data_IF_495103671435
#
_entry.id   IF_495103671435
#
_cell.length_a   1.000
_cell.length_b   1.000
_cell.length_c   1.000
_cell.angle_alpha   90.00
_cell.angle_beta   90.00
_cell.angle_gamma   90.00
#
_symmetry.space_group_name_H-M   'P 1'
#
loop_
_entity.id
_entity.type
_entity.pdbx_description
1 polymer ?
#
# COMPACT_ATOMS: atom_id res chain seq x y z
N UNK A 1 -19.60 36.83 6.95
CA UNK A 1 -18.53 35.97 7.00
C UNK A 1 -17.12 35.60 5.82
N UNK A 2 -16.64 36.67 5.16
CA UNK A 2 -15.59 37.06 4.78
C UNK A 2 -14.39 38.02 5.70
N UNK A 3 -15.43 38.70 6.85
CA UNK A 3 -14.32 39.37 7.53
C UNK A 3 -14.33 38.68 9.05
N UNK A 4 -14.68 37.18 9.21
CA UNK A 4 -13.86 36.50 10.23
C UNK A 4 -12.69 35.64 9.77
N UNK A 5 -12.78 35.83 8.55
CA UNK A 5 -11.17 34.65 7.51
C UNK A 5 -10.37 35.37 7.93
N UNK A 6 -10.61 36.51 7.78
CA UNK A 6 -9.79 38.18 7.45
C UNK A 6 -8.98 38.38 9.10
N UNK A 7 -9.49 38.40 9.62
CA UNK A 7 -9.09 37.89 11.31
C UNK A 7 -8.17 37.24 12.14
N UNK A 8 -8.31 35.74 11.10
CA UNK A 8 -7.74 35.26 11.38
C UNK A 8 -6.66 34.54 11.11
N UNK A 9 -6.27 35.15 9.53
CA UNK A 9 -5.33 35.08 9.15
C UNK A 9 -4.10 36.00 9.50
N UNK A 10 -4.72 37.19 9.88
CA UNK A 10 -4.21 38.72 10.98
C UNK A 10 -3.44 38.02 11.81
N UNK A 11 -4.48 37.50 12.74
CA UNK A 11 -3.82 36.67 13.96
C UNK A 11 -3.21 35.82 13.83
N UNK A 12 -3.22 34.65 12.86
CA UNK A 12 -1.91 33.83 12.60
C UNK A 12 -0.95 34.16 12.21
N UNK A 13 -0.61 35.68 11.65
CA UNK A 13 0.40 35.82 11.05
C UNK A 13 1.30 36.89 12.20
N UNK A 14 0.25 37.94 12.91
CA UNK A 14 0.78 38.28 14.18
C UNK A 14 1.04 37.33 15.04
N UNK A 15 0.92 36.12 15.43
CA UNK A 15 1.60 35.62 16.71
C UNK A 15 2.79 34.96 16.11
N UNK A 16 2.59 34.37 14.48
CA UNK A 16 3.72 33.77 13.97
C UNK A 16 5.22 34.67 13.55
N UNK A 17 4.51 36.24 13.12
CA UNK A 17 5.82 36.82 13.54
C UNK A 17 6.15 36.92 14.62
N UNK A 18 5.68 37.39 15.86
CA UNK A 18 5.75 37.73 17.46
C UNK A 18 6.99 36.37 17.75
N UNK A 19 6.72 35.28 17.17
CA UNK A 19 7.43 34.36 17.65
C UNK A 19 9.01 34.15 16.79
N UNK A 20 8.52 34.42 15.45
CA UNK A 20 9.94 34.77 14.49
C UNK A 20 11.03 36.14 15.20
N UNK A 21 10.09 37.27 15.74
CA UNK A 21 10.93 38.02 15.88
C UNK A 21 11.63 37.44 17.43
N UNK A 22 11.22 36.97 18.41
CA UNK A 22 12.10 36.77 19.37
C UNK A 22 12.97 35.44 19.42
N UNK A 23 12.63 34.82 18.26
CA UNK A 23 13.92 33.69 17.50
C UNK A 23 14.88 34.59 16.98
N UNK A 24 14.43 35.46 16.02
CA UNK A 24 15.67 36.79 15.84
C UNK A 24 16.69 37.14 16.70
N UNK A 25 15.73 37.93 17.48
CA UNK A 25 16.28 38.30 18.39
C UNK A 25 17.07 37.78 19.25
N UNK A 26 16.79 36.53 19.14
CA UNK A 26 17.69 35.65 20.45
C UNK A 26 19.24 35.26 19.36
N UNK A 27 19.07 35.07 18.53
CA UNK A 27 20.53 35.10 17.14
C UNK A 27 21.29 36.02 17.08
N UNK A 28 20.60 37.50 17.04
CA UNK A 28 21.35 38.79 17.17
C UNK A 28 22.29 38.83 18.15
N UNK A 29 22.35 38.09 19.26
CA UNK A 29 23.26 38.69 20.48
C UNK A 29 24.44 37.22 20.65
N UNK A 30 24.53 36.78 19.49
CA UNK A 30 26.16 35.64 19.56
C UNK A 30 26.81 35.57 18.14
N UNK A 31 26.95 37.34 17.61
CA UNK A 31 27.44 36.75 16.12
C UNK A 31 28.36 38.25 16.37
N UNK A 32 29.18 38.30 17.14
CA UNK A 32 30.53 39.47 17.28
C UNK A 32 32.21 38.38 16.98
N UNK A 33 32.35 37.88 16.24
CA UNK A 33 33.35 37.51 15.43
C UNK A 33 33.84 37.24 14.13
N UNK A 34 34.46 37.73 13.70
CA UNK A 34 34.67 38.25 12.55
C UNK A 34 34.95 36.11 11.92
N UNK A 35 34.56 35.88 11.18
CA UNK A 35 34.97 35.25 9.75
C UNK A 35 34.09 35.05 8.75
N UNK A 36 34.12 36.51 7.93
CA UNK A 36 34.33 36.09 6.56
C UNK A 36 34.25 35.15 5.31
N UNK A 37 33.59 33.65 5.47
CA UNK A 37 33.53 32.54 4.96
C UNK A 37 32.68 33.39 3.59
N UNK A 38 32.45 33.98 2.73
CA UNK A 38 31.05 34.42 1.36
C UNK A 38 30.26 33.33 1.57
N UNK A 39 28.90 33.69 2.11
CA UNK A 39 27.36 32.84 2.13
C UNK A 39 26.99 33.79 0.84
N UNK A 40 26.74 32.80 -0.48
CA UNK A 40 26.39 33.68 -1.59
C UNK A 40 25.02 34.28 -0.83
N UNK A 41 24.43 35.58 -1.95
CA UNK A 41 23.28 36.25 -1.04
C UNK A 41 21.93 35.34 -1.41
N UNK A 42 21.96 35.01 -0.46
CA UNK A 42 20.70 33.92 -1.01
C UNK A 42 19.34 34.26 -0.71
N UNK A 43 19.29 35.53 -0.46
CA UNK A 43 18.19 36.43 -0.10
C UNK A 43 17.36 36.93 -1.30
N UNK A 44 18.09 36.63 -2.67
CA UNK A 44 17.33 36.50 -3.81
C UNK A 44 17.27 35.38 -4.86
N UNK A 45 18.04 34.39 -4.13
CA UNK A 45 18.23 32.95 -4.70
C UNK A 45 16.79 32.20 -4.98
N UNK A 46 16.79 31.80 -6.34
CA UNK A 46 15.70 30.84 -6.85
C UNK A 46 15.49 29.29 -5.74
N UNK A 47 14.87 29.42 -5.05
CA UNK A 47 15.14 28.44 -3.98
C UNK A 47 15.09 27.19 -5.20
N UNK A 48 14.63 27.04 -5.93
CA UNK A 48 14.44 25.82 -7.05
C UNK A 48 16.05 25.49 -7.39
N UNK A 49 17.35 26.08 -7.69
CA UNK A 49 18.70 26.03 -7.93
C UNK A 49 18.91 25.12 -6.54
N UNK A 50 18.49 24.97 -4.97
CA UNK A 50 18.73 24.14 -4.46
C UNK A 50 18.20 22.96 -4.02
N UNK A 51 16.90 22.46 -4.95
CA UNK A 51 16.55 21.46 -4.98
C UNK A 51 16.93 20.16 -5.51
N UNK A 52 17.25 19.30 -5.08
CA UNK A 52 18.02 17.57 -5.23
C UNK A 52 17.20 17.27 -6.45
N UNK A 53 15.77 16.88 -6.05
CA UNK A 53 14.79 16.15 -7.22
C UNK A 53 13.89 17.29 -7.72
N UNK A 54 13.23 15.99 -8.74
CA UNK A 54 12.36 16.86 -9.26
C UNK A 54 10.82 17.44 -8.64
N UNK A 55 10.74 16.32 -7.52
CA UNK A 55 9.87 17.07 -6.80
C UNK A 55 10.14 18.02 -5.70
N UNK A 56 11.48 18.29 -5.36
CA UNK A 56 11.79 19.53 -4.49
C UNK A 56 11.84 20.49 -5.15
N UNK A 57 11.76 20.64 -6.67
CA UNK A 57 11.69 21.70 -7.82
C UNK A 57 10.52 22.24 -7.70
N UNK A 58 9.96 21.34 -7.85
CA UNK A 58 8.17 21.57 -8.09
C UNK A 58 7.92 22.21 -6.44
N UNK A 59 8.17 21.66 -5.82
CA UNK A 59 7.45 22.34 -3.88
C UNK A 59 8.32 23.72 -4.23
N UNK A 60 9.49 23.99 -4.31
CA UNK A 60 10.14 25.55 -4.89
C UNK A 60 9.56 26.18 -5.50
N UNK A 61 9.51 26.18 -6.75
CA UNK A 61 8.27 26.81 -7.14
C UNK A 61 7.00 27.02 -6.24
N UNK A 62 6.36 26.11 -5.88
CA UNK A 62 5.39 26.42 -5.27
C UNK A 62 5.64 27.20 -3.89
N UNK A 63 6.17 27.04 -3.09
CA UNK A 63 7.06 27.64 -2.32
C UNK A 63 7.28 29.48 -2.34
N UNK A 64 7.75 29.73 -3.37
CA UNK A 64 7.74 30.83 -4.11
C UNK A 64 6.60 31.49 -4.31
N UNK A 65 5.88 31.00 -4.84
CA UNK A 65 4.79 31.57 -5.34
C UNK A 65 3.74 32.46 -4.51
N UNK A 66 4.29 31.79 -3.03
CA UNK A 66 3.66 31.91 -1.42
C UNK A 66 3.27 33.95 -1.33
N UNK A 67 2.43 34.20 -1.59
CA UNK A 67 2.75 35.87 -1.42
C UNK A 67 1.75 36.17 -0.38
N UNK A 68 2.27 36.60 0.44
CA UNK A 68 1.24 37.34 1.80
C UNK A 68 1.61 38.81 1.29
N UNK A 69 0.55 39.38 1.44
CA UNK A 69 0.44 40.99 0.93
C UNK A 69 0.51 41.24 2.35
N UNK A 70 1.47 42.02 3.06
CA UNK A 70 1.31 42.80 4.27
C UNK A 70 0.93 44.23 4.00
N UNK A 71 -0.56 44.52 4.21
CA UNK A 71 -0.84 45.82 3.99
C UNK A 71 -0.26 46.90 4.62
N UNK A 72 -0.11 47.81 4.14
CA UNK A 72 1.00 49.04 4.68
C UNK A 72 0.19 50.20 5.53
N UNK A 73 -0.36 49.64 6.39
CA UNK A 73 -1.10 50.49 7.86
C UNK A 73 0.26 50.97 8.51
N UNK A 74 0.49 52.21 8.12
CA UNK A 74 1.76 53.01 9.16
C UNK A 74 1.11 52.56 9.92
N UNK A 75 2.26 52.19 10.97
CA UNK A 75 1.74 52.21 12.63
C UNK A 75 2.23 54.24 12.81
N UNK A 76 0.92 54.80 13.19
CA UNK A 76 1.28 56.24 13.74
C UNK A 76 2.41 56.05 14.59
N UNK A 77 3.63 56.09 15.15
CA UNK A 77 4.26 56.19 15.83
C UNK A 77 4.47 58.08 16.52
N UNK A 78 5.18 58.11 17.72
CA UNK A 78 4.95 59.59 18.03
C UNK A 78 5.92 60.34 16.52
N UNK A 79 5.30 61.84 16.65
CA UNK A 79 5.75 62.33 15.01
C UNK A 79 7.25 62.58 15.32
N UNK A 80 8.44 61.69 14.31
CA UNK A 80 9.73 62.05 14.27
C UNK A 80 10.22 60.88 14.05
N UNK A 81 9.69 59.18 13.86
CA UNK A 81 10.34 57.84 13.87
C UNK A 81 9.50 57.20 13.08
N UNK A 82 9.18 57.86 11.73
CA UNK A 82 8.63 56.50 10.88
C UNK A 82 9.75 55.45 9.96
N UNK A 83 9.78 54.56 10.48
CA UNK A 83 10.44 53.35 10.27
C UNK A 83 9.44 53.10 8.50
N UNK A 84 10.33 53.13 7.38
CA UNK A 84 9.09 52.90 5.93
C UNK A 84 9.06 51.34 6.21
N UNK A 85 8.30 50.72 6.17
CA UNK A 85 7.80 49.47 5.96
C UNK A 85 7.61 49.91 4.51
N UNK A 86 8.12 49.40 3.37
CA UNK A 86 8.26 49.38 2.04
C UNK A 86 6.72 48.34 1.75
N UNK A 87 5.62 48.49 1.30
CA UNK A 87 4.79 47.55 1.16
C UNK A 87 5.15 46.57 -0.10
N UNK A 88 5.38 45.55 0.25
CA UNK A 88 6.10 44.53 -0.79
C UNK A 88 5.38 43.52 -0.65
N UNK A 89 5.39 42.05 -1.59
CA UNK A 89 4.61 40.99 -1.38
C UNK A 89 5.61 40.11 -1.10
N UNK A 90 5.49 39.75 0.35
CA UNK A 90 6.75 39.26 1.31
C UNK A 90 6.32 37.26 0.96
N UNK A 91 6.99 36.67 1.09
CA UNK A 91 7.23 35.36 1.04
C UNK A 91 7.77 34.88 2.24
N UNK A 92 7.41 34.66 3.39
CA UNK A 92 7.38 34.45 4.61
C UNK A 92 8.01 33.26 5.20
N UNK A 93 7.70 32.63 4.05
CA UNK A 93 7.95 30.59 4.11
C UNK A 93 9.47 30.42 3.25
N UNK A 94 9.69 31.21 2.05
CA UNK A 94 10.80 31.20 1.46
C UNK A 94 12.10 31.52 2.41
N UNK A 95 11.50 32.77 3.08
CA UNK A 95 12.70 33.55 3.97
C UNK A 95 12.67 32.78 5.03
N UNK A 96 11.68 32.33 5.92
CA UNK A 96 12.28 31.23 6.68
C UNK A 96 13.13 30.31 6.24
N UNK A 97 12.47 29.28 5.40
CA UNK A 97 14.09 28.28 4.54
C UNK A 97 15.16 28.76 4.66
N UNK A 98 15.53 29.81 4.05
CA UNK A 98 16.83 30.75 3.70
C UNK A 98 17.44 31.10 5.42
N UNK A 99 16.65 31.74 5.53
CA UNK A 99 16.82 32.03 7.73
C UNK A 99 17.34 31.23 8.11
N UNK A 100 16.69 29.73 8.28
CA UNK A 100 16.70 28.76 9.00
C UNK A 100 18.21 27.62 8.64
N UNK A 101 18.63 27.82 7.13
CA UNK A 101 19.03 26.88 6.86
C UNK A 101 20.84 27.59 6.54
N UNK A 102 21.46 27.18 7.37
CA UNK A 102 22.69 27.62 7.64
C UNK A 102 24.05 27.06 6.00
N UNK A 103 23.38 26.49 5.26
CA UNK A 103 24.29 26.04 4.06
C UNK A 103 22.95 25.89 2.94
N UNK A 104 23.55 26.47 1.58
CA UNK A 104 22.97 25.91 0.48
C UNK A 104 22.08 23.94 0.01
N UNK A 105 22.69 23.53 0.74
CA UNK A 105 22.78 21.79 1.05
C UNK A 105 21.40 21.82 2.52
N UNK A 106 21.66 22.61 3.02
CA UNK A 106 20.24 22.35 4.32
C UNK A 106 19.14 23.02 3.49
N UNK A 107 19.26 24.35 2.74
CA UNK A 107 18.14 24.76 1.93
C UNK A 107 17.28 23.51 1.52
N UNK A 108 18.42 22.72 0.31
CA UNK A 108 17.69 21.63 -0.42
C UNK A 108 16.87 20.37 0.19
N UNK A 109 17.59 20.38 2.04
CA UNK A 109 17.01 19.56 2.50
C UNK A 109 15.72 20.07 2.88
N UNK A 110 15.08 21.39 3.38
CA UNK A 110 14.11 21.64 4.13
C UNK A 110 13.10 21.61 2.66
N UNK A 111 12.95 21.61 1.41
CA UNK A 111 12.95 21.92 0.49
C UNK A 111 12.14 20.36 -0.25
N UNK A 112 13.30 19.45 0.07
CA UNK A 112 12.82 17.99 -0.10
C UNK A 112 11.99 17.49 0.84
N UNK A 113 11.95 17.78 2.40
CA UNK A 113 11.23 17.35 3.44
C UNK A 113 9.99 18.02 3.13
N UNK A 114 9.56 19.58 2.78
CA UNK A 114 8.40 19.99 2.36
C UNK A 114 7.58 19.53 0.76
N UNK A 115 8.15 18.94 0.26
CA UNK A 115 8.01 18.50 -1.11
C UNK A 115 7.16 17.04 -0.76
N UNK A 116 7.02 16.02 0.08
CA UNK A 116 6.51 15.45 0.47
C UNK A 116 5.55 14.23 -0.55
N UNK A 117 6.71 13.70 -0.86
CA UNK A 117 6.75 12.76 -2.38
C UNK A 117 6.00 11.08 -1.59
N UNK A 118 6.33 11.51 -0.43
CA UNK A 118 5.91 9.97 0.00
C UNK A 118 4.33 10.18 0.01
N UNK A 119 3.19 10.93 -0.12
CA UNK A 119 1.66 11.04 -0.65
C UNK A 119 1.85 10.25 -1.74
N UNK A 120 2.18 10.23 -2.39
CA UNK A 120 2.19 9.69 -3.90
C UNK A 120 2.39 8.20 -3.75
N UNK A 121 3.24 7.43 -2.87
CA UNK A 121 3.28 6.03 -2.31
C UNK A 121 2.44 5.22 -1.63
N UNK A 122 1.45 6.23 -1.35
CA UNK A 122 0.23 5.43 -0.88
C UNK A 122 -0.78 4.89 -1.51
N UNK A 123 -0.67 4.76 -2.72
CA UNK A 123 -1.32 3.88 -3.64
C UNK A 123 -0.59 3.01 -3.87
N UNK A 124 0.58 2.71 -4.04
CA UNK A 124 1.42 1.25 -4.04
C UNK A 124 1.01 0.34 -2.51
N UNK A 125 1.43 1.36 -1.39
CA UNK A 125 1.03 0.74 -0.04
C UNK A 125 -0.40 -0.01 -0.08
N UNK A 126 -1.33 0.96 -0.18
CA UNK A 126 -2.71 -0.15 0.04
C UNK A 126 -2.79 -0.63 -0.91
N UNK A 127 -2.76 -1.10 -2.36
CA UNK A 127 -2.81 -2.12 -3.55
C UNK A 127 -1.52 -3.11 -2.63
N UNK A 128 -0.64 -2.72 -1.87
CA UNK A 128 -0.32 -4.16 -2.28
C UNK A 128 -0.79 -4.59 -0.44
N UNK A 129 -1.24 -3.66 0.41
CA UNK A 129 -2.32 -4.20 1.82
C UNK A 129 -3.52 -5.08 1.44
N UNK A 130 -4.26 -4.68 0.37
CA UNK A 130 -5.37 -5.12 -0.06
C UNK A 130 -5.14 -6.63 -0.76
N UNK A 131 -4.04 -6.55 -1.21
CA UNK A 131 -3.87 -8.05 -2.14
C UNK A 131 -3.71 -9.19 -1.43
N UNK A 132 -3.93 -9.15 -0.26
CA UNK A 132 -3.91 -10.49 0.74
C UNK A 132 -5.43 -11.23 0.57
N UNK A 133 -6.55 -10.13 -0.19
CA UNK A 133 -7.47 -10.54 0.11
C UNK A 133 -7.97 -11.04 -1.26
N UNK A 134 -7.65 -11.14 -2.27
CA UNK A 134 -7.35 -11.98 -3.72
C UNK A 134 -6.41 -13.09 -3.32
N UNK A 135 -5.56 -13.17 -2.75
CA UNK A 135 -4.71 -14.20 -2.46
C UNK A 135 -5.70 -15.37 -1.78
N UNK A 136 -6.27 -14.35 -0.79
CA UNK A 136 -7.13 -15.95 -0.19
C UNK A 136 -8.38 -16.72 -0.75
N UNK A 137 -8.71 -15.47 -1.91
CA UNK A 137 -9.59 -16.13 -2.87
C UNK A 137 -9.08 -17.10 -3.93
N UNK A 138 -8.15 -17.17 -4.19
CA UNK A 138 -6.92 -18.11 -5.05
C UNK A 138 -6.70 -19.51 -4.01
N UNK A 139 -6.47 -19.26 -2.62
CA UNK A 139 -6.08 -20.32 -1.53
C UNK A 139 -7.40 -20.67 -1.69
N UNK A 140 -8.77 -20.56 -1.01
CA UNK A 140 -9.97 -20.82 -1.04
C UNK A 140 -10.29 -22.15 -2.37
N UNK A 141 -9.93 -21.17 -3.73
CA UNK A 141 -9.62 -21.71 -5.08
C UNK A 141 -9.52 -23.05 -5.32
N UNK A 142 -8.39 -23.75 -4.16
CA UNK A 142 -7.63 -24.45 -4.57
C UNK A 142 -8.31 -26.08 -5.23
N UNK A 143 -7.67 -26.65 -5.70
CA UNK A 143 -8.65 -28.00 -6.06
C UNK A 143 -8.59 -28.68 -4.81
N UNK A 144 -10.11 -28.51 -4.65
CA UNK A 144 -10.51 -29.94 -3.52
C UNK A 144 -10.41 -30.77 -4.48
N UNK A 145 -9.06 -31.80 -4.96
CA UNK A 145 -8.93 -32.80 -5.47
C UNK A 145 -10.13 -33.91 -5.70
N UNK A 146 -10.84 -33.49 -7.49
CA UNK A 146 -12.02 -33.94 -7.65
C UNK A 146 -11.92 -35.43 -8.12
N UNK A 147 -10.90 -35.67 -8.32
CA UNK A 147 -10.74 -36.78 -9.38
C UNK A 147 -9.44 -37.53 -9.90
N UNK A 148 -8.29 -37.67 -8.44
CA UNK A 148 -7.42 -38.98 -8.75
C UNK A 148 -7.32 -39.13 -7.71
N UNK A 149 -8.72 -39.98 -7.14
CA UNK A 149 -8.72 -41.14 -6.59
C UNK A 149 -7.16 -42.03 -6.76
N UNK A 150 -6.02 -41.65 -6.29
CA UNK A 150 -5.15 -43.26 -5.96
C UNK A 150 -6.19 -44.35 -6.75
N UNK A 151 -5.91 -45.11 -6.86
CA UNK A 151 -6.85 -46.56 -7.33
C UNK A 151 -6.40 -47.24 -6.10
N UNK A 152 -6.37 -47.33 -4.62
CA UNK A 152 -6.38 -48.03 -3.56
C UNK A 152 -7.56 -48.97 -3.64
N UNK A 153 -7.77 -49.71 -4.51
CA UNK A 153 -8.76 -50.77 -4.01
C UNK A 153 -9.69 -51.14 -5.38
N UNK A 154 -9.07 -50.54 -6.57
CA UNK A 154 -9.46 -51.39 -8.19
C UNK A 154 -9.26 -52.04 -8.39
N UNK A 155 -8.16 -53.08 -7.92
CA UNK A 155 -7.28 -54.28 -8.52
C UNK A 155 -7.39 -55.10 -7.29
N UNK A 156 -8.39 -56.33 -6.98
CA UNK A 156 -8.82 -56.98 -6.63
C UNK A 156 -7.91 -58.29 -6.09
N UNK A 157 -6.39 -58.24 -6.96
CA UNK A 157 -5.50 -59.10 -6.91
C UNK A 157 -4.21 -58.25 -6.32
N UNK A 158 -4.20 -57.27 -5.70
CA UNK A 158 -3.24 -56.55 -5.02
C UNK A 158 -3.58 -56.46 -3.28
N UNK A 159 -4.72 -56.62 -3.26
CA UNK A 159 -5.25 -56.11 -2.15
C UNK A 159 -6.31 -56.83 -1.70
N UNK A 160 -6.26 -58.53 -1.32
CA UNK A 160 -7.35 -59.15 -1.12
C UNK A 160 -7.61 -58.72 0.38
N UNK A 161 -7.58 -58.28 1.35
CA UNK A 161 -7.53 -58.03 2.59
C UNK A 161 -9.02 -56.56 2.22
N UNK A 162 -8.98 -55.68 1.73
CA UNK A 162 -9.56 -54.20 1.21
C UNK A 162 -10.84 -55.33 0.52
N UNK A 163 -10.56 -55.95 -0.38
CA UNK A 163 -11.75 -56.20 -1.18
C UNK A 163 -13.08 -57.00 -0.51
N UNK A 164 -12.59 -57.60 0.55
CA UNK A 164 -13.37 -58.54 1.31
C UNK A 164 -14.30 -58.01 2.93
N UNK A 165 -12.93 -56.82 3.05
CA UNK A 165 -13.34 -55.89 4.33
C UNK A 165 -14.42 -54.32 3.26
N UNK A 166 -14.21 -54.17 2.53
CA UNK A 166 -14.61 -53.22 1.88
C UNK A 166 -13.36 -51.69 2.91
N UNK A 167 -13.52 -50.82 2.37
CA UNK A 167 -12.60 -49.33 2.94
C UNK A 167 -13.84 -48.68 3.54
N UNK A 168 -13.86 -48.77 5.11
CA UNK A 168 -14.78 -47.96 5.66
C UNK A 168 -14.96 -46.42 4.98
N UNK A 169 -15.60 -46.32 4.94
CA UNK A 169 -16.68 -44.79 4.56
C UNK A 169 -15.61 -43.97 5.71
N UNK A 170 -14.83 -44.31 6.91
CA UNK A 170 -14.23 -43.43 7.81
C UNK A 170 -12.97 -43.75 7.06
N UNK A 171 -12.16 -44.76 6.45
CA UNK A 171 -10.64 -44.51 6.20
C UNK A 171 -10.67 -43.90 4.25
N UNK A 172 -11.26 -43.69 4.12
CA UNK A 172 -11.68 -42.82 2.73
C UNK A 172 -11.58 -41.19 3.03
N UNK A 173 -10.37 -40.88 3.36
CA UNK A 173 -9.59 -39.77 3.48
C UNK A 173 -9.42 -39.01 2.75
N UNK A 174 -10.31 -37.82 1.48
CA UNK A 174 -9.96 -37.07 0.98
C UNK A 174 -11.18 -36.07 1.30
N UNK A 175 -10.77 -34.47 1.93
CA UNK A 175 -11.70 -33.69 1.75
C UNK A 175 -13.12 -33.74 0.56
N UNK A 176 -14.15 -34.24 0.94
CA UNK A 176 -15.37 -34.76 0.57
C UNK A 176 -15.53 -33.58 -0.78
N UNK A 177 -15.22 -34.28 -2.30
CA UNK A 177 -15.18 -33.62 -3.79
C UNK A 177 -16.89 -33.57 -3.26
N UNK A 178 -17.85 -34.12 -3.23
CA UNK A 178 -19.09 -33.49 -2.94
C UNK A 178 -19.67 -32.79 -2.23
N UNK A 179 -18.84 -32.53 -0.95
CA UNK A 179 -18.96 -31.50 0.14
C UNK A 179 -19.77 -30.33 -0.87
N UNK A 180 -21.38 -30.02 0.10
CA UNK A 180 -22.44 -29.40 -0.85
C UNK A 180 -21.93 -27.76 -0.03
N UNK A 181 -20.58 -27.54 0.70
CA UNK A 181 -21.10 -26.79 1.54
C UNK A 181 -19.72 -26.22 2.02
N UNK A 182 -18.61 -25.20 2.60
CA UNK A 182 -17.25 -24.88 2.89
C UNK A 182 -17.52 -23.99 3.56
N UNK A 183 -16.64 -23.95 5.03
CA UNK A 183 -16.41 -22.37 5.88
C UNK A 183 -15.31 -22.42 5.90
N UNK A 184 -14.78 -21.34 5.55
CA UNK A 184 -13.02 -21.17 6.14
C UNK A 184 -12.46 -20.24 6.64
N UNK A 185 -11.47 -20.24 7.57
CA UNK A 185 -10.97 -18.92 8.45
C UNK A 185 -9.08 -19.02 7.98
N UNK A 186 -9.19 -17.89 7.29
CA UNK A 186 -7.58 -17.29 6.78
C UNK A 186 -6.92 -16.19 7.81
N UNK A 187 -5.91 -16.46 8.63
CA UNK A 187 -4.92 -15.33 9.62
C UNK A 187 -4.36 -14.89 8.27
N UNK A 188 -3.49 -13.90 8.33
CA UNK A 188 -2.49 -13.10 7.37
C UNK A 188 -1.69 -12.30 8.25
N UNK A 189 -0.83 -12.71 7.80
CA UNK A 189 0.52 -11.30 8.32
C UNK A 189 1.54 -11.16 6.72
N UNK A 190 1.42 -10.02 6.75
CA UNK A 190 2.22 -9.83 5.72
C UNK A 190 3.19 -8.19 5.56
N UNK A 191 4.70 -7.81 4.74
CA UNK A 191 5.35 -7.49 5.01
C UNK A 191 6.01 -7.01 3.84
N UNK A 192 5.83 -6.25 3.45
CA UNK A 192 6.03 -4.97 2.29
C UNK A 192 6.90 -4.34 2.44
N UNK A 193 8.13 -3.92 1.42
CA UNK A 193 8.91 -2.84 1.34
C UNK A 193 9.12 -2.08 -0.56
N UNK A 194 8.42 -1.16 -0.77
CA UNK A 194 8.70 -0.14 -1.75
C UNK A 194 9.77 0.77 -1.29
N UNK A 195 11.25 0.08 -2.39
CA UNK A 195 12.16 1.18 -2.21
C UNK A 195 11.98 2.69 -3.03
N UNK A 196 12.47 3.80 -2.54
CA UNK A 196 12.36 5.20 -2.38
C UNK A 196 12.78 5.68 -4.41
N UNK A 197 12.09 6.09 -5.13
CA UNK A 197 12.47 6.86 -6.13
C UNK A 197 12.12 7.88 -6.16
N UNK A 198 12.38 9.38 -6.95
CA UNK A 198 12.27 10.72 -7.03
C UNK A 198 12.43 11.30 -5.98
N UNK A 199 13.49 10.83 -4.99
CA UNK A 199 13.08 11.81 -4.09
C UNK A 199 12.49 10.93 -3.27
N UNK A 200 11.90 10.23 -3.10
CA UNK A 200 11.05 9.77 -2.02
C UNK A 200 11.70 8.70 -1.54
N UNK A 201 11.71 8.89 -0.02
CA UNK A 201 12.35 8.11 1.31
C UNK A 201 11.30 6.20 1.37
N UNK A 202 12.09 5.31 1.01
CA UNK A 202 11.62 4.10 1.39
C UNK A 202 10.56 3.51 2.00
N UNK A 203 9.43 3.35 1.87
CA UNK A 203 7.81 2.67 2.20
C UNK A 203 8.20 1.67 2.70
N UNK A 204 8.08 0.81 4.16
CA UNK A 204 7.87 -0.45 4.38
C UNK A 204 6.42 0.02 5.10
N UNK A 205 5.83 -1.64 4.69
CA UNK A 205 4.60 -2.07 5.04
C UNK A 205 4.49 -3.14 6.12
N UNK A 206 3.56 -3.00 7.00
CA UNK A 206 3.17 -4.64 7.69
C UNK A 206 1.84 -4.31 8.16
N UNK A 207 1.22 -5.43 7.55
CA UNK A 207 0.02 -5.78 7.71
C UNK A 207 -0.46 -7.30 8.36
N UNK A 208 -1.28 -7.09 8.78
CA UNK A 208 -2.13 -8.12 9.92
C UNK A 208 -3.59 -8.24 9.06
N UNK A 209 -3.98 -9.24 8.94
CA UNK A 209 -5.53 -8.99 8.75
C UNK A 209 -6.21 -10.75 8.93
N UNK A 210 -7.91 -10.90 9.47
CA UNK A 210 -8.47 -12.20 9.13
C UNK A 210 -9.11 -11.83 7.52
N UNK A 211 -9.68 -12.94 7.03
CA UNK A 211 -10.75 -12.98 6.36
C UNK A 211 -11.53 -14.31 6.18
N UNK A 212 -13.07 -14.07 6.54
CA UNK A 212 -13.99 -15.98 6.89
C UNK A 212 -14.82 -15.74 5.25
N UNK A 213 -14.72 -16.67 5.02
CA UNK A 213 -15.56 -17.17 3.70
C UNK A 213 -16.59 -18.77 3.86
N UNK A 214 -17.15 -18.47 3.04
CA UNK A 214 -17.78 -19.26 2.64
C UNK A 214 -18.40 -19.82 0.95
N UNK A 215 -18.49 -21.50 0.94
CA UNK A 215 -18.74 -21.22 -0.65
C UNK A 215 -19.40 -23.02 -0.47
N UNK A 216 -19.90 -23.13 -1.48
CA UNK A 216 -20.85 -23.78 -1.84
C UNK A 216 -21.22 -24.78 -3.64
N UNK A 217 -21.16 -25.86 -3.42
CA UNK A 217 -21.23 -26.24 -5.14
C UNK A 217 -22.77 -26.45 -5.62
N UNK A 218 -22.53 -25.47 -6.86
CA UNK A 218 -24.11 -24.93 -7.51
C UNK A 218 -24.10 -26.56 -8.38
N UNK A 219 -23.22 -27.11 -9.01
CA UNK A 219 -23.25 -28.42 -10.05
C UNK A 219 -21.97 -29.21 -9.44
N UNK A 220 -21.56 -30.40 -10.43
CA UNK A 220 -20.72 -31.12 -10.42
C UNK A 220 -18.97 -30.52 -10.93
N UNK A 221 -19.69 -29.05 -11.29
CA UNK A 221 -18.36 -28.67 -12.11
C UNK A 221 -18.58 -26.80 -11.26
N UNK A 222 -19.28 -26.44 -10.85
CA UNK A 222 -19.31 -25.10 -10.56
C UNK A 222 -19.61 -24.97 -8.81
N UNK A 223 -18.41 -24.25 -8.39
CA UNK A 223 -18.31 -23.51 -6.58
C UNK A 223 -18.12 -22.28 -6.61
N UNK A 224 -19.49 -21.71 -5.87
CA UNK A 224 -19.21 -19.95 -5.85
C UNK A 224 -18.93 -20.10 -4.16
N UNK A 225 -18.68 -18.52 -4.28
CA UNK A 225 -18.31 -18.47 -2.74
C UNK A 225 -18.22 -16.65 -2.64
N UNK A 226 -18.17 -16.77 -0.80
CA UNK A 226 -18.19 -15.08 -0.75
C UNK A 226 -17.23 -14.91 0.15
N UNK A 227 -16.78 -14.07 0.64
CA UNK A 227 -15.88 -13.85 1.81
C UNK A 227 -15.77 -12.44 2.33
N UNK A 228 -15.52 -11.90 3.90
CA UNK A 228 -15.71 -10.87 4.58
C UNK A 228 -14.55 -10.61 4.77
N UNK A 229 -13.03 -9.75 5.48
CA UNK A 229 -12.22 -9.69 6.05
C UNK A 229 -12.37 -8.42 6.75
N UNK A 230 -11.05 -8.14 7.59
CA UNK A 230 -10.75 -6.93 7.99
C UNK A 230 -8.93 -7.26 8.26
N UNK A 231 -8.40 -5.85 8.00
CA UNK A 231 -7.21 -6.16 8.31
C UNK A 231 -6.54 -4.95 8.84
N UNK A 232 -5.21 -4.50 9.42
CA UNK A 232 -4.83 -3.44 9.64
C UNK A 232 -3.40 -3.52 9.01
N UNK A 233 -2.81 -1.87 8.56
CA UNK A 233 -1.70 -1.86 8.10
C UNK A 233 -0.89 -0.76 8.99
N UNK A 234 0.18 -1.11 9.25
CA UNK A 234 1.11 0.19 9.17
C UNK A 234 1.78 0.68 8.75
N UNK A 235 2.29 1.61 8.09
CA UNK A 235 2.83 1.87 6.96
C UNK A 235 4.04 3.23 7.91
N UNK A 236 5.59 2.74 7.63
CA UNK A 236 6.73 3.24 7.99
C UNK A 236 7.53 3.82 6.97
N UNK A 237 7.87 5.02 7.12
CA UNK A 237 8.85 5.68 6.22
C UNK A 237 10.13 6.21 7.05
N UNK A 238 11.13 7.51 6.69
CA UNK A 238 11.58 8.20 7.44
C UNK A 238 11.22 8.99 7.95
N UNK A 239 10.36 10.08 7.17
CA UNK A 239 10.33 10.97 7.62
C UNK A 239 7.91 10.50 7.61
N UNK A 240 7.62 9.35 7.53
CA UNK A 240 6.20 9.38 7.48
C UNK A 240 5.67 7.89 8.07
N UNK A 241 5.45 8.14 9.16
CA UNK A 241 4.24 7.25 10.11
C UNK A 241 2.43 7.32 9.49
N UNK A 242 2.16 5.29 9.16
CA UNK A 242 0.94 5.75 8.67
C UNK A 242 0.54 4.79 9.49
N UNK A 243 -1.31 4.85 9.31
CA UNK A 243 -1.89 3.54 9.49
C UNK A 243 -3.16 3.34 8.74
N UNK A 244 -3.62 2.36 8.64
CA UNK A 244 -4.43 1.80 7.28
C UNK A 244 -5.67 0.74 7.80
N UNK A 245 -6.79 0.85 8.08
CA UNK A 245 -7.52 0.15 8.66
C UNK A 245 -8.23 -0.46 7.44
N UNK A 246 -8.80 -1.63 6.54
CA UNK A 246 -9.62 -2.06 6.15
C UNK A 246 -10.90 -3.19 6.33
N UNK A 247 -11.72 -3.05 5.85
CA UNK A 247 -12.88 -4.36 5.22
C UNK A 247 -13.10 -4.72 3.85
N UNK A 248 -13.17 -5.81 3.52
CA UNK A 248 -13.21 -6.46 2.48
C UNK A 248 -14.51 -7.04 2.39
N UNK A 249 -14.43 -6.94 0.83
CA UNK A 249 -16.10 -8.26 0.63
C UNK A 249 -15.22 -8.57 -0.66
N UNK A 250 -15.90 -9.60 -0.93
CA UNK A 250 -15.54 -10.32 -2.43
C UNK A 250 -16.71 -11.64 -2.55
N UNK A 251 -16.32 -11.54 -3.91
CA UNK A 251 -17.08 -12.84 -4.60
C UNK A 251 -16.13 -13.82 -5.19
N UNK A 252 -16.45 -15.41 -5.07
CA UNK A 252 -15.19 -15.67 -6.13
C UNK A 252 -16.07 -17.23 -6.70
N UNK A 253 -15.78 -17.80 -8.05
CA UNK A 253 -16.49 -18.73 -8.36
C UNK A 253 -15.13 -19.68 -9.04
N UNK A 254 -15.22 -21.16 -9.05
CA UNK A 254 -14.57 -21.53 -9.39
C UNK A 254 -15.27 -22.48 -10.67
N UNK A 255 -14.69 -23.20 -11.62
CA UNK A 255 -15.22 -24.40 -12.38
C UNK A 255 -14.06 -25.24 -12.71
N UNK A 256 -14.44 -26.60 -12.62
CA UNK A 256 -13.35 -27.11 -13.10
C UNK A 256 -14.33 -28.89 -13.47
N UNK A 257 -13.53 -28.81 -14.96
CA UNK A 257 -14.35 -29.64 -16.12
C UNK A 257 -12.66 -30.40 -16.40
N UNK A 258 -12.80 -31.67 -16.04
CA UNK A 258 -12.08 -32.81 -16.49
C UNK A 258 -10.49 -32.04 -15.87
N UNK A 259 -9.67 -31.78 -16.69
CA UNK A 259 -8.36 -31.07 -16.50
C UNK A 259 -8.48 -29.20 -16.60
N UNK A 260 -9.69 -28.97 -16.99
CA UNK A 260 -9.64 -27.57 -17.50
C UNK A 260 -10.19 -26.84 -15.44
N UNK A 261 -9.85 -25.90 -15.54
CA UNK A 261 -9.70 -25.03 -14.66
C UNK A 261 -10.43 -23.83 -14.55
N UNK A 262 -11.06 -22.98 -14.04
CA UNK A 262 -11.73 -21.66 -14.31
C UNK A 262 -11.76 -21.37 -12.87
N UNK A 263 -10.88 -20.18 -12.89
CA UNK A 263 -11.10 -19.28 -11.57
C UNK A 263 -11.40 -17.94 -11.76
N UNK A 264 -12.36 -17.36 -10.81
CA UNK A 264 -12.66 -16.18 -10.86
C UNK A 264 -13.03 -15.67 -9.82
N UNK A 265 -12.78 -14.03 -9.81
CA UNK A 265 -12.82 -13.57 -8.27
C UNK A 265 -12.94 -11.90 -8.02
N UNK A 266 -13.74 -11.44 -7.60
CA UNK A 266 -13.59 -10.11 -7.36
C UNK A 266 -13.90 -9.46 -5.89
N UNK A 267 -13.23 -8.44 -5.51
CA UNK A 267 -13.68 -7.80 -4.33
C UNK A 267 -13.22 -6.27 -4.23
N UNK A 268 -13.78 -6.10 -3.28
CA UNK A 268 -13.87 -4.41 -2.99
C UNK A 268 -13.46 -4.28 -1.40
N UNK A 269 -12.83 -3.21 -1.23
CA UNK A 269 -12.09 -2.96 0.32
C UNK A 269 -12.30 -1.24 -0.10
N UNK A 270 -12.79 -0.97 1.05
CA UNK A 270 -12.91 0.24 1.45
C UNK A 270 -11.98 0.21 3.11
N UNK A 271 -11.16 1.49 2.78
CA UNK A 271 -9.78 1.82 3.69
C UNK A 271 -9.73 2.97 4.04
N UNK A 272 -10.16 2.78 5.36
CA UNK A 272 -9.63 4.21 6.23
C UNK A 272 -7.71 4.69 6.73
N UNK A 273 -7.46 5.81 6.31
CA UNK A 273 -6.12 6.26 6.14
C UNK A 273 -5.94 7.12 7.55
N UNK A 274 -4.81 6.79 8.00
CA UNK A 274 -4.44 7.90 8.99
C UNK A 274 -3.42 8.18 8.78
N UNK A 275 -2.51 9.61 8.36
CA UNK A 275 -0.82 9.92 7.84
C UNK A 275 -0.70 10.83 8.54
N UNK A 276 0.73 10.94 9.21
CA UNK A 276 1.65 11.58 9.89
C UNK A 276 3.19 11.97 9.42
N UNK A 277 3.53 12.95 8.83
CA UNK A 277 4.94 13.70 7.99
C UNK A 277 5.30 14.29 9.21
N UNK A 278 6.80 13.74 9.02
CA UNK A 278 7.75 14.50 9.93
C UNK A 278 8.49 15.72 8.78
N UNK A 279 8.30 17.37 9.23
CA UNK A 279 8.97 18.13 8.26
C UNK A 279 10.09 18.77 9.15
N UNK A 280 11.18 18.06 9.16
CA UNK A 280 12.38 18.53 10.09
C UNK A 280 13.76 19.16 9.37
N UNK A 281 14.16 20.71 9.46
CA UNK A 281 15.18 20.90 8.86
C UNK A 281 15.73 21.82 10.33
N UNK A 282 17.34 22.55 9.88
CA UNK A 282 17.49 23.15 10.88
C UNK A 282 16.46 24.95 11.60
N UNK A 283 16.48 24.87 12.89
CA UNK A 283 15.26 25.73 13.52
C UNK A 283 13.77 25.14 13.25
N UNK A 284 13.78 24.08 12.44
CA UNK A 284 12.20 24.05 12.04
C UNK A 284 11.95 22.27 12.18
N UNK A 285 10.55 21.84 12.70
CA UNK A 285 9.66 21.21 13.51
C UNK A 285 8.83 20.77 13.13
N UNK A 286 7.56 20.31 12.43
CA UNK A 286 6.23 20.02 12.35
C UNK A 286 5.86 18.85 12.11
N UNK A 287 5.08 18.62 12.41
CA UNK A 287 4.04 16.82 12.31
C UNK A 287 2.90 16.74 11.56
N UNK A 288 2.68 17.59 10.53
CA UNK A 288 1.35 17.17 9.55
C UNK A 288 1.11 16.27 9.59
N UNK A 289 -0.70 16.11 10.26
CA UNK A 289 -1.29 15.22 10.24
C UNK A 289 -2.93 14.83 9.02
N UNK A 290 -2.59 13.64 8.56
CA UNK A 290 -4.01 13.48 7.79
C UNK A 290 -4.69 13.02 7.66
N UNK A 291 -5.98 12.95 7.52
CA UNK A 291 -7.06 11.62 7.59
C UNK A 291 -7.61 11.47 5.92
N UNK A 292 -7.66 10.29 5.36
CA UNK A 292 -7.85 10.41 4.33
C UNK A 292 -8.78 8.74 4.20
N UNK A 293 -10.22 8.75 3.42
CA UNK A 293 -11.08 7.59 2.55
C UNK A 293 -10.01 7.12 1.53
N UNK A 294 -9.88 6.09 1.17
CA UNK A 294 -9.81 5.18 -0.04
C UNK A 294 -10.61 3.96 -0.08
N UNK A 295 -10.51 3.77 -1.54
CA UNK A 295 -11.82 2.39 -1.88
C UNK A 295 -10.41 1.44 -2.99
N UNK A 296 -10.70 0.29 -2.93
CA UNK A 296 -9.40 -0.65 -4.04
C UNK A 296 -10.57 -1.61 -4.05
N UNK A 297 -10.62 -1.84 -5.43
CA UNK A 297 -11.42 -2.70 -6.86
C UNK A 297 -10.24 -3.93 -7.20
N UNK A 298 -10.71 -5.06 -6.84
CA UNK A 298 -9.58 -5.89 -7.56
C UNK A 298 -10.76 -7.10 -8.27
N UNK A 299 -10.39 -7.59 -9.77
CA UNK A 299 -10.70 -8.55 -9.88
C UNK A 299 -10.02 -9.45 -10.60
N UNK A 300 -10.31 -10.98 -10.88
CA UNK A 300 -9.49 -11.54 -11.79
C UNK A 300 -9.67 -12.84 -12.20
N UNK A 301 -9.60 -13.38 -13.83
CA UNK A 301 -9.76 -14.55 -14.19
C UNK A 301 -8.82 -15.62 -14.53
N UNK A 302 -8.13 -16.56 -14.44
CA UNK A 302 -7.51 -17.56 -14.70
C UNK A 302 -7.82 -19.03 -14.57
N UNK A 303 -7.57 -19.17 -16.34
CA UNK A 303 -7.58 -20.40 -16.64
C UNK A 303 -6.48 -21.28 -16.68
N UNK A 304 -6.42 -22.29 -15.83
CA UNK A 304 -5.45 -23.68 -15.49
C UNK A 304 -5.73 -25.12 -16.31
N UNK A 305 -4.69 -25.76 -16.34
CA UNK A 305 -4.81 -26.80 -17.52
C UNK A 305 -3.92 -28.02 -16.27
N UNK A 306 -4.59 -28.13 -15.58
CA UNK A 306 -4.14 -29.57 -14.93
C UNK A 306 -3.51 -31.05 -15.79
N UNK A 307 -2.01 -31.21 -15.45
CA UNK A 307 -1.02 -31.99 -15.89
C UNK A 307 -1.05 -33.17 -14.42
N UNK A 308 -1.10 -34.52 -14.88
CA UNK A 308 -0.19 -35.03 -13.37
C UNK A 308 -1.08 -36.50 -13.96
N UNK A 309 -0.39 -37.79 -12.96
CA UNK A 309 -0.43 -39.17 -12.91
C UNK A 309 -0.16 -39.17 -10.98
N UNK A 310 -1.00 -40.33 -10.88
CA UNK A 310 -1.23 -40.41 -9.10
C UNK A 310 -1.11 -39.96 -8.53
N UNK A 311 0.33 -39.19 -7.68
CA UNK A 311 0.66 -38.41 -6.19
C UNK A 311 0.87 -37.05 -6.96
N UNK A 312 1.42 -36.79 -8.46
CA UNK A 312 1.99 -35.10 -8.46
C UNK A 312 0.92 -34.74 -9.86
N UNK A 313 0.47 -33.41 -9.61
CA UNK A 313 -0.16 -32.54 -10.47
C UNK A 313 0.69 -31.15 -10.94
N UNK A 314 0.83 -31.07 -11.70
CA UNK A 314 1.51 -29.85 -12.54
C UNK A 314 -0.15 -28.93 -12.87
N UNK A 315 -0.25 -27.30 -13.08
CA UNK A 315 -1.16 -26.95 -13.11
C UNK A 315 -0.02 -25.64 -14.38
N UNK A 316 0.08 -25.51 -15.24
CA UNK A 316 0.56 -24.22 -16.04
C UNK A 316 -0.82 -23.61 -16.04
N UNK A 317 -0.92 -22.19 -15.53
CA UNK A 317 -2.20 -20.83 -15.41
C UNK A 317 -1.77 -20.16 -16.72
N UNK A 318 -2.80 -19.07 -16.88
CA UNK A 318 -2.60 -18.12 -17.31
C UNK A 318 -3.93 -17.29 -16.32
N UNK A 319 -3.63 -16.05 -16.14
CA UNK A 319 -4.37 -14.96 -15.97
C UNK A 319 -4.60 -14.06 -16.37
N UNK A 320 -5.77 -12.79 -16.62
CA UNK A 320 -5.62 -11.72 -16.17
C UNK A 320 -6.44 -11.14 -15.00
N UNK A 321 -5.72 -9.92 -14.64
CA UNK A 321 -5.88 -9.22 -13.35
C UNK A 321 -6.44 -7.91 -13.35
N UNK A 322 -7.39 -7.57 -12.97
CA UNK A 322 -7.32 -5.32 -12.91
C UNK A 322 -7.45 -5.34 -11.21
N UNK A 323 -7.02 -4.54 -11.33
CA UNK A 323 -6.92 -3.58 -9.73
C UNK A 323 -7.31 -2.09 -9.89
N UNK A 324 -7.78 -1.58 -9.13
CA UNK A 324 -8.31 0.07 -9.04
C UNK A 324 -7.98 0.50 -8.06
N UNK A 325 -7.36 1.49 -7.60
CA UNK A 325 -7.64 1.87 -6.23
C UNK A 325 -8.00 3.68 -6.59
N UNK A 326 -9.04 3.87 -5.92
CA UNK A 326 -8.90 5.43 -5.66
C UNK A 326 -8.90 5.88 -4.12
N UNK A 327 -8.42 7.35 -4.01
CA UNK A 327 -7.99 7.80 -2.67
C UNK A 327 -8.38 9.29 -2.81
N UNK A 328 -9.66 9.63 -1.81
CA UNK A 328 -10.20 11.24 -1.52
C UNK A 328 -9.31 12.09 -1.42
N UNK A 329 -9.68 13.25 -1.92
CA UNK A 329 -8.90 14.39 -1.65
C UNK A 329 -8.90 14.33 0.29
N UNK A 330 -7.35 14.94 0.72
CA UNK A 330 -7.52 15.27 1.89
C UNK A 330 -6.62 16.85 2.27
N UNK A 331 -6.45 17.05 3.52
CA UNK A 331 -6.08 18.35 3.88
C UNK A 331 -5.37 17.98 4.69
N UNK A 332 -4.30 18.37 5.96
CA UNK A 332 -3.56 17.74 6.17
C UNK A 332 -3.28 18.90 7.56
N UNK A 333 -3.39 18.78 8.93
CA UNK A 333 -2.95 19.77 9.58
C UNK A 333 -2.35 19.60 10.51
N UNK A 334 -1.76 20.82 11.33
CA UNK A 334 -0.45 20.48 11.89
C UNK A 334 0.82 21.88 11.66
N UNK A 335 0.40 22.75 10.88
CA UNK A 335 1.55 23.88 10.40
C UNK A 335 1.90 24.46 9.64
N UNK A 336 2.77 25.34 9.19
CA UNK A 336 2.83 25.86 7.82
C UNK A 336 2.91 24.61 6.49
N UNK A 337 3.55 24.27 6.94
CA UNK A 337 4.23 22.86 6.17
C UNK A 337 2.84 21.69 5.68
N UNK A 338 1.37 22.11 6.07
CA UNK A 338 -0.10 21.59 5.96
C UNK A 338 -0.31 21.53 4.37
N UNK A 339 -0.17 20.29 3.78
CA UNK A 339 -0.55 20.04 2.41
C UNK A 339 -2.02 19.28 2.68
N UNK A 340 -2.92 20.61 1.18
CA UNK A 340 -4.01 20.30 0.87
C UNK A 340 -3.72 19.35 -0.32
N UNK A 341 -4.10 17.94 -0.46
CA UNK A 341 -3.47 17.20 -1.31
C UNK A 341 -4.61 16.32 -2.37
N UNK A 342 -5.15 16.39 -3.79
CA UNK A 342 -5.92 16.00 -4.18
C UNK A 342 -6.38 14.18 -4.26
N UNK A 343 -7.57 14.32 -4.85
CA UNK A 343 -7.73 12.78 -5.16
C UNK A 343 -6.98 12.26 -5.82
N UNK A 344 -6.39 10.83 -5.77
CA UNK A 344 -6.15 10.25 -6.67
C UNK A 344 -6.52 8.94 -7.17
N UNK A 345 -6.52 8.51 -8.61
CA UNK A 345 -6.61 7.22 -8.62
C UNK A 345 -5.63 6.91 -9.38
N UNK A 346 -5.46 5.17 -9.61
CA UNK A 346 -4.53 4.59 -9.79
C UNK A 346 -5.14 3.05 -10.49
N UNK A 347 -5.50 2.86 -11.71
CA UNK A 347 -5.47 1.48 -12.23
C UNK A 347 -4.52 0.66 -12.95
N UNK A 348 -5.16 -0.54 -13.67
CA UNK A 348 -3.57 -1.45 -13.65
C UNK A 348 -4.24 -2.60 -14.20
N UNK A 349 -4.18 -2.94 -15.74
CA UNK A 349 -4.54 -4.46 -16.07
C UNK A 349 -3.29 -5.12 -15.57
N UNK A 350 -3.33 -6.44 -15.78
CA UNK A 350 -2.37 -7.32 -15.63
C UNK A 350 -2.32 -8.60 -16.20
N UNK A 351 -1.47 -9.26 -16.71
CA UNK A 351 -1.20 -10.58 -17.14
C UNK A 351 -0.33 -11.33 -16.32
N UNK A 352 -0.07 -12.52 -16.10
CA UNK A 352 0.20 -13.52 -15.09
C UNK A 352 0.28 -15.07 -15.83
N UNK A 353 1.05 -15.38 -16.08
CA UNK A 353 1.60 -16.67 -16.80
C UNK A 353 2.43 -17.21 -15.90
N UNK A 354 1.78 -18.86 -15.13
CA UNK A 354 2.50 -19.45 -14.60
C UNK A 354 2.66 -20.94 -14.34
N UNK A 355 3.35 -21.52 -13.32
CA UNK A 355 2.74 -22.79 -13.12
C UNK A 355 2.82 -23.53 -11.56
N UNK A 356 1.78 -24.19 -11.21
CA UNK A 356 1.36 -24.89 -9.93
C UNK A 356 1.72 -26.38 -10.12
N UNK A 357 2.73 -26.50 -9.07
CA UNK A 357 2.58 -28.45 -8.62
C UNK A 357 2.32 -28.34 -7.59
N UNK A 358 1.39 -29.66 -7.49
CA UNK A 358 1.23 -29.60 -5.66
C UNK A 358 1.51 -31.83 -5.53
N UNK A 359 1.93 -31.71 -4.68
CA UNK A 359 2.21 -33.48 -4.20
C UNK A 359 1.37 -33.80 -2.95
N UNK A 360 0.84 -35.43 -3.43
CA UNK A 360 -0.40 -35.80 -2.25
C UNK A 360 0.54 -36.93 -1.68
N UNK A 361 0.43 -36.71 0.06
CA UNK A 361 1.45 -38.00 0.27
C UNK A 361 0.26 -38.11 1.54
N UNK A 362 -0.24 -39.87 1.65
CA UNK A 362 -1.04 -40.21 2.87
C UNK A 362 -0.02 -40.76 3.51
N UNK A 363 0.10 -40.40 5.36
CA UNK A 363 0.81 -41.23 6.50
C UNK A 363 -0.16 -42.05 6.80
N UNK A 364 0.69 -43.39 7.03
CA UNK A 364 -0.24 -44.12 7.84
C UNK A 364 -1.18 -43.86 9.34
N UNK A 365 -1.08 -43.15 9.43
CA UNK A 365 -1.87 -42.58 10.62
C UNK A 365 -3.38 -42.30 9.85
N UNK A 366 -3.40 -41.85 8.80
CA UNK A 366 -4.39 -41.21 8.05
C UNK A 366 -4.41 -40.16 7.44
N UNK A 367 -3.83 -39.14 8.18
CA UNK A 367 -3.26 -37.77 8.06
C UNK A 367 -2.85 -37.34 6.76
N UNK A 368 -3.52 -36.80 5.97
CA UNK A 368 -2.82 -36.40 4.04
C UNK A 368 -2.21 -35.27 4.28
N UNK A 369 -1.43 -35.36 3.83
CA UNK A 369 -0.37 -33.82 3.30
C UNK A 369 -0.10 -33.69 2.02
N UNK A 370 -0.53 -32.54 1.69
CA UNK A 370 0.12 -31.67 0.18
C UNK A 370 0.65 -30.69 -0.25
N UNK A 371 1.59 -30.75 -0.11
CA UNK A 371 2.62 -29.35 -0.12
C UNK A 371 2.58 -28.95 -1.23
N UNK A 372 2.34 -27.93 -1.74
CA UNK A 372 2.32 -27.20 -2.79
C UNK A 372 3.44 -26.19 -2.95
N UNK A 373 3.58 -25.86 -4.50
CA UNK A 373 4.51 -24.22 -5.07
C UNK A 373 3.71 -23.57 -6.33
N UNK A 374 3.42 -22.59 -6.20
CA UNK A 374 3.63 -21.70 -7.71
C UNK A 374 4.57 -20.69 -7.81
N UNK A 375 4.97 -20.34 -9.40
CA UNK A 375 5.35 -19.74 -9.55
C UNK A 375 5.05 -19.00 -10.53
N UNK A 376 4.54 -17.62 -10.86
CA UNK A 376 4.09 -16.97 -11.94
C UNK A 376 5.04 -15.84 -12.50
N UNK A 377 5.15 -15.41 -13.65
CA UNK A 377 5.49 -14.30 -13.73
C UNK A 377 4.46 -13.17 -14.14
N UNK A 378 4.50 -11.88 -13.75
CA UNK A 378 3.03 -11.17 -13.82
C UNK A 378 3.56 -9.81 -14.62
N UNK A 379 2.76 -9.43 -15.87
CA UNK A 379 3.17 -8.18 -16.31
C UNK A 379 2.15 -7.25 -16.01
N UNK A 380 2.23 -6.11 -15.79
CA UNK A 380 1.59 -4.70 -15.54
C UNK A 380 1.47 -3.84 -16.78
N UNK A 381 0.33 -3.42 -17.21
CA UNK A 381 -0.13 -2.82 -18.18
C UNK A 381 -0.35 -1.28 -17.76
N UNK A 382 -0.57 -0.47 -19.34
CA UNK A 382 -0.75 0.75 -18.57
C UNK A 382 0.27 1.95 -18.32
N UNK A 383 -0.38 3.36 -17.57
CA UNK A 383 0.01 4.03 -16.34
C UNK A 383 0.77 3.32 -15.34
N UNK A 384 1.94 3.57 -15.02
CA UNK A 384 2.15 2.63 -13.54
C UNK A 384 2.90 4.02 -12.94
N UNK A 385 3.19 4.96 -13.38
CA UNK A 385 3.42 5.98 -12.79
C UNK A 385 2.85 6.76 -11.78
N UNK A 386 3.35 6.71 -10.39
CA UNK A 386 2.57 6.69 -9.14
C UNK A 386 2.51 8.22 -8.84
N UNK A 387 1.27 9.17 -8.87
CA UNK A 387 1.20 10.60 -9.33
C UNK A 387 0.69 11.07 -8.14
N UNK A 388 0.69 11.98 -7.32
CA UNK A 388 -0.55 13.56 -6.55
C UNK A 388 -0.19 14.63 -6.97
N UNK A 389 -1.34 15.25 -7.39
CA UNK A 389 -1.36 17.05 -6.90
C UNK A 389 -1.53 17.47 -5.84
N UNK A 390 -1.19 18.55 -5.38
CA UNK A 390 -1.00 18.95 -3.74
C UNK A 390 -0.61 20.25 -3.64
N UNK A 391 -0.85 21.23 -2.85
CA UNK A 391 -0.73 22.81 -2.52
C UNK A 391 -0.30 22.93 -0.86
N UNK A 392 0.17 23.76 -0.32
CA UNK A 392 0.13 24.13 0.72
C UNK A 392 -0.77 24.75 0.96
N UNK A 393 -1.38 24.28 2.48
CA UNK A 393 -2.26 25.00 3.15
C UNK A 393 -2.51 26.67 2.90
N UNK A 394 -1.27 27.38 3.44
CA UNK A 394 -0.73 28.41 3.28
C UNK A 394 -1.07 29.05 2.53
N UNK A 395 -0.98 28.71 0.83
CA UNK A 395 -1.35 29.18 -0.25
C UNK A 395 -0.23 28.76 -1.08
N UNK A 396 0.13 29.38 -2.26
CA UNK A 396 0.98 28.97 -3.56
C UNK A 396 0.38 28.37 -4.34
N UNK A 397 0.62 27.85 -5.81
CA UNK A 397 0.22 27.32 -6.47
C UNK A 397 0.14 25.67 -6.62
N UNK A 398 -0.79 25.03 -6.57
CA UNK A 398 -0.19 23.57 -6.60
C UNK A 398 0.37 22.90 -7.32
N UNK A 399 1.47 21.77 -6.78
CA UNK A 399 2.37 21.14 -7.62
C UNK A 399 2.16 19.63 -7.39
N UNK A 400 2.73 19.13 -8.69
CA UNK A 400 2.56 17.70 -8.85
C UNK A 400 3.98 16.45 -8.20
N UNK A 401 3.92 15.75 -7.09
CA UNK A 401 4.74 15.06 -6.63
C UNK A 401 4.72 13.60 -7.16
N UNK A 402 5.68 13.03 -7.68
CA UNK A 402 6.13 11.88 -8.35
C UNK A 402 6.34 10.69 -6.83
N UNK A 403 5.68 9.36 -6.96
CA UNK A 403 6.13 8.40 -6.12
C UNK A 403 7.16 7.64 -6.41
N UNK A 404 7.48 6.28 -6.31
CA UNK A 404 7.40 5.22 -7.07
C UNK A 404 7.07 4.85 -7.75
N UNK A 405 6.75 4.44 -8.97
CA UNK A 405 6.14 3.99 -10.31
C UNK A 405 5.94 2.04 -9.52
N UNK A 406 4.92 1.80 -10.31
CA UNK A 406 4.46 0.37 -10.00
C UNK A 406 5.46 -0.23 -11.28
N UNK A 407 6.23 -1.45 -10.82
CA UNK A 407 7.15 -2.14 -11.68
C UNK A 407 6.18 -3.26 -12.96
N UNK A 408 6.86 -3.02 -14.03
CA UNK A 408 5.97 -3.81 -15.44
C UNK A 408 5.74 -5.00 -15.24
N UNK A 409 7.02 -5.59 -14.45
CA UNK A 409 7.55 -6.76 -14.52
C UNK A 409 7.64 -7.04 -12.23
N UNK A 410 6.87 -8.61 -12.38
CA UNK A 410 6.74 -9.17 -10.94
C UNK A 410 7.00 -10.77 -10.87
N UNK A 411 7.42 -10.99 -10.78
CA UNK A 411 8.22 -12.87 -10.15
C UNK A 411 6.85 -12.80 -8.57
N UNK A 412 5.95 -13.75 -8.98
CA UNK A 412 4.95 -14.30 -7.86
C UNK A 412 5.57 -15.52 -7.66
N UNK A 413 5.54 -15.80 -6.40
CA UNK A 413 6.39 -17.09 -5.45
C UNK A 413 5.32 -17.28 -4.57
N UNK A 414 4.70 -18.83 -4.45
CA UNK A 414 4.09 -19.43 -3.72
C UNK A 414 4.81 -20.67 -3.05
N UNK A 415 4.67 -21.05 -1.94
CA UNK A 415 4.49 -22.66 -1.06
C UNK A 415 4.12 -22.50 -0.14
N UNK A 416 2.88 -23.93 -0.07
CA UNK A 416 2.50 -24.17 0.78
C UNK A 416 2.34 -25.38 1.25
N UNK A 417 1.43 -26.23 2.52
CA UNK A 417 1.40 -27.01 2.80
C UNK A 417 0.10 -27.10 3.26
N UNK A 418 -0.89 -28.06 2.72
CA UNK A 418 -2.24 -28.29 3.50
C UNK A 418 -2.21 -29.69 4.02
N UNK A 419 -3.05 -29.62 5.23
CA UNK A 419 -2.95 -30.89 6.43
C UNK A 419 -4.21 -31.30 6.24
N UNK A 420 -5.21 -31.95 5.41
CA UNK A 420 -6.07 -33.19 6.37
C UNK A 420 -6.09 -33.74 7.05
N UNK A 421 -7.16 -32.97 8.62
CA UNK A 421 -6.71 -33.19 9.72
C UNK A 421 -7.78 -34.32 10.14
N UNK A 422 -8.90 -34.42 9.12
CA UNK A 422 -9.91 -35.96 8.94
C UNK A 422 -10.76 -34.98 7.70
N UNK A 423 -12.11 -36.40 7.38
CA UNK A 423 -12.98 -36.24 6.42
C UNK A 423 -13.43 -34.57 5.88
N UNK A 424 -13.23 -34.19 6.83
CA UNK A 424 -14.07 -32.74 7.23
C UNK A 424 -13.05 -31.09 7.34
N UNK A 425 -12.02 -31.11 8.16
CA UNK A 425 -11.13 -30.35 8.48
C UNK A 425 -9.91 -30.04 7.53
N UNK A 426 -9.52 -28.95 7.29
CA UNK A 426 -8.18 -28.87 6.35
C UNK A 426 -7.39 -27.74 7.38
N UNK A 427 -6.07 -28.11 7.55
CA UNK A 427 -5.22 -26.57 8.38
C UNK A 427 -4.28 -26.68 7.39
N UNK A 428 -4.57 -25.04 6.44
CA UNK A 428 -3.14 -24.91 5.64
C UNK A 428 -2.37 -23.59 6.23
N UNK A 429 -0.98 -24.21 5.72
CA UNK A 429 -0.04 -22.60 6.06
C UNK A 429 0.61 -22.67 4.62
N UNK A 430 0.65 -21.23 4.12
CA UNK A 430 1.94 -20.87 2.99
C UNK A 430 1.83 -19.16 3.67
N UNK A 431 3.01 -19.64 2.57
CA UNK A 431 4.30 -18.09 2.38
C UNK A 431 3.89 -17.81 0.44
N UNK A 432 4.04 -16.45 0.34
CA UNK A 432 3.58 -16.22 -0.95
C UNK A 432 4.53 -14.88 -0.55
N UNK A 433 5.30 -14.46 -2.38
CA UNK A 433 5.71 -13.09 -2.45
C UNK A 433 5.56 -12.91 -3.57
N UNK A 434 5.59 -11.50 -3.58
CA UNK A 434 5.59 -10.95 -5.11
C UNK A 434 7.13 -9.67 -4.93
N UNK A 435 7.53 -10.26 -6.04
CA UNK A 435 9.23 -9.71 -6.07
C UNK A 435 9.34 -9.02 -7.31
N UNK A 436 9.64 -7.18 -6.90
CA UNK A 436 10.02 -6.94 -8.28
C UNK A 436 11.17 -5.77 -8.26
N UNK A 437 11.69 -5.07 -8.86
CA UNK A 437 12.70 -4.21 -9.13
C UNK A 437 12.80 -2.98 -7.91
N UNK A 438 11.15 -2.34 -7.82
CA UNK A 438 10.78 -1.18 -6.55
C UNK A 438 10.07 -1.93 -5.82
N UNK A 439 9.64 -3.36 -6.14
CA UNK A 439 9.10 -3.95 -4.65
C UNK A 439 8.97 -5.53 -4.48
N UNK A 440 8.94 -5.55 -2.86
CA UNK A 440 9.18 -6.44 -2.15
C UNK A 440 8.03 -7.27 -1.16
N UNK A 441 6.54 -7.65 -1.17
CA UNK A 441 6.17 -8.45 -0.64
C UNK A 441 5.88 -9.68 0.07
N UNK A 442 5.92 -9.50 1.10
CA UNK A 442 6.06 -11.08 1.70
C UNK A 442 4.84 -11.82 2.49
N UNK A 443 4.21 -12.64 2.22
CA UNK A 443 2.93 -13.08 3.17
C UNK A 443 2.93 -14.16 3.85
N UNK A 444 2.77 -14.50 5.55
CA UNK A 444 2.65 -15.67 5.98
C UNK A 444 0.99 -15.40 6.20
N UNK A 445 0.32 -17.35 5.45
CA UNK A 445 -0.96 -17.20 5.50
C UNK A 445 -1.12 -18.46 6.82
N UNK A 446 -1.86 -18.39 7.50
CA UNK A 446 -2.81 -19.76 8.09
C UNK A 446 -4.13 -19.98 7.82
N UNK A 447 -4.70 -21.10 7.25
CA UNK A 447 -5.98 -20.82 6.74
C UNK A 447 -6.38 -22.21 7.79
N UNK A 448 -7.95 -22.39 8.42
CA UNK A 448 -8.50 -23.45 8.59
C UNK A 448 -9.91 -24.00 7.96
N UNK A 449 -10.44 -24.91 7.43
CA UNK A 449 -11.01 -24.81 6.53
C UNK A 449 -11.92 -26.37 6.84
N UNK A 450 -13.35 -26.21 6.77
CA UNK A 450 -14.61 -27.04 7.10
C UNK A 450 -15.46 -27.24 6.05
N UNK A 451 -15.82 -28.76 6.03
CA UNK A 451 -16.08 -29.26 4.48
C UNK A 451 -17.42 -29.61 5.38
N UNK A 452 -19.02 -29.90 4.50
CA UNK A 452 -20.09 -29.92 5.71
C UNK A 452 -21.03 -30.10 3.99
#
# INVERSE_FOLDING_TARGET
MLFACHRLALCVATVVLGGLLSQVSSAETLGDTQNSVGLPDMRDANLKSYARTANGARAAESIQSISVLLDSDPIYGPPGHGFPVNGGQYNVFSNMIIALSPSAADVGVAIESLAAGSNANLSSATLAASSSVINSMRMAMQPIDGDSGLPVGLDSSQTPFLADSGVPSALRNLNNPGAQGRVWLLGTGNYGRLDGEHGTDSLEQRTVGSVLGVDWSLSSLWRIGVLGGYSKSNLDSHNLDGQLRSWHVGAYAMREDGPFVLRLGAAYSSHDGDNRRTVEFTGFSERPKGRYDADSQQAFAEAGYRLGSGRWSVEPFASLGYQRYHRDQFTEKGGMSALAVDAQTQDNLSSTFGVRLAQRHQLPNGISLKPRTSLGWRHTYGDVDSQTRQAFVLGGNAFKVEGTPLDRDSLAVEAGLDVGLSARHTLSVGYSADLSSNSRNHALIGQWQVSF
#
